data_IF_081586046265
#
_entry.id   IF_081586046265
#
_cell.length_a   1.000
_cell.length_b   1.000
_cell.length_c   1.000
_cell.angle_alpha   90.00
_cell.angle_beta   90.00
_cell.angle_gamma   90.00
#
_symmetry.space_group_name_H-M   'P 1'
#
loop_
_entity.id
_entity.type
_entity.pdbx_description
1 polymer ?
#
# COMPACT_ATOMS: atom_id res chain seq x y z
N UNK A 1 -4.91 20.68 -2.82
CA UNK A 1 -4.67 21.33 -4.09
C UNK A 1 -3.38 22.29 -3.74
N UNK A 2 -1.82 22.02 -3.72
CA UNK A 2 -1.11 22.44 -3.29
C UNK A 2 -1.30 24.23 -4.07
N UNK A 3 -1.08 25.30 -3.13
CA UNK A 3 -0.98 26.77 -3.19
C UNK A 3 0.00 26.90 -4.25
N UNK A 4 0.01 27.47 -5.35
CA UNK A 4 1.31 28.23 -6.56
C UNK A 4 1.67 28.97 -5.85
N UNK A 5 1.27 30.13 -4.83
CA UNK A 5 1.88 31.08 -4.39
C UNK A 5 3.10 30.78 -3.34
N UNK A 6 3.23 29.38 -2.87
CA UNK A 6 4.70 28.76 -2.43
C UNK A 6 5.38 29.00 -3.63
N UNK A 7 4.98 28.96 -5.07
CA UNK A 7 6.12 28.00 -5.91
C UNK A 7 6.88 29.69 -6.23
N UNK A 8 5.83 30.24 -6.41
CA UNK A 8 6.12 31.74 -7.03
C UNK A 8 7.00 32.23 -6.11
N UNK A 9 6.53 32.34 -4.73
CA UNK A 9 8.10 33.09 -3.60
C UNK A 9 8.75 32.47 -3.76
N UNK A 10 9.17 31.12 -3.95
CA UNK A 10 10.26 30.32 -4.02
C UNK A 10 10.99 31.08 -5.20
N UNK A 11 10.76 31.29 -6.72
CA UNK A 11 11.40 31.53 -7.44
C UNK A 11 11.68 33.11 -7.32
N UNK A 12 10.81 33.79 -6.76
CA UNK A 12 11.28 35.57 -6.45
C UNK A 12 12.42 35.22 -5.10
N UNK A 13 12.67 34.20 -4.70
CA UNK A 13 14.14 33.99 -3.97
C UNK A 13 15.04 33.24 -4.30
N UNK A 14 14.94 32.63 -5.70
CA UNK A 14 16.03 32.45 -6.40
C UNK A 14 15.78 31.22 -6.64
N UNK A 15 15.12 30.31 -6.36
CA UNK A 15 14.69 28.86 -5.84
C UNK A 15 14.67 28.27 -7.48
N UNK A 16 15.67 27.62 -8.18
CA UNK A 16 15.35 26.52 -8.73
C UNK A 16 14.28 25.72 -9.24
N UNK A 17 13.86 25.26 -10.19
CA UNK A 17 12.43 24.12 -9.98
C UNK A 17 12.98 22.81 -9.41
N UNK A 18 14.17 22.44 -9.35
CA UNK A 18 14.60 21.14 -8.89
C UNK A 18 14.23 21.45 -7.02
N UNK A 19 15.04 22.35 -7.20
CA UNK A 19 14.77 22.99 -5.80
C UNK A 19 13.35 23.12 -4.93
N UNK A 20 12.53 23.89 -5.70
CA UNK A 20 11.48 23.90 -5.36
C UNK A 20 10.08 22.32 -5.20
N UNK A 21 10.79 21.99 -6.38
CA UNK A 21 9.99 20.60 -6.43
C UNK A 21 10.52 19.36 -4.83
N UNK A 22 11.73 19.29 -4.43
CA UNK A 22 12.51 18.81 -3.02
C UNK A 22 11.88 19.04 -1.94
N UNK A 23 12.44 20.83 -1.98
CA UNK A 23 12.10 21.61 -0.71
C UNK A 23 11.01 22.07 -0.21
N UNK A 24 10.22 21.95 -1.44
CA UNK A 24 8.47 22.55 -1.26
C UNK A 24 7.03 21.84 -1.06
N UNK A 25 7.83 21.05 -2.74
CA UNK A 25 6.47 20.39 -3.54
C UNK A 25 6.48 18.84 -2.44
N UNK A 26 7.42 18.27 -2.51
CA UNK A 26 7.57 16.67 -1.78
C UNK A 26 6.91 17.07 -0.46
N UNK A 27 7.43 17.75 0.04
CA UNK A 27 6.93 17.23 1.70
C UNK A 27 5.69 17.88 1.89
N UNK A 28 4.81 18.81 0.91
CA UNK A 28 3.95 19.38 1.04
C UNK A 28 2.75 18.07 0.23
N UNK A 29 3.22 17.24 -0.54
CA UNK A 29 2.50 15.78 -1.08
C UNK A 29 2.95 14.69 -0.12
N UNK A 30 3.62 14.66 0.77
CA UNK A 30 3.91 13.23 1.87
C UNK A 30 2.76 13.05 2.09
N UNK A 31 1.59 13.91 2.63
CA UNK A 31 0.59 12.86 3.08
C UNK A 31 -0.09 12.21 1.70
N UNK A 32 -0.17 13.06 1.21
CA UNK A 32 -0.51 11.98 -0.68
C UNK A 32 0.12 10.70 -0.95
N UNK A 33 1.44 11.16 -0.98
CA UNK A 33 2.17 10.06 -1.45
C UNK A 33 2.49 9.02 -0.62
N UNK A 34 1.53 8.91 0.51
CA UNK A 34 1.49 7.69 1.86
C UNK A 34 0.52 6.93 1.55
N UNK A 35 -0.73 7.50 0.92
CA UNK A 35 -1.77 7.39 0.85
C UNK A 35 -1.69 6.63 -0.65
N UNK A 36 -1.10 6.99 -1.57
CA UNK A 36 -0.88 6.18 -3.27
C UNK A 36 0.25 5.22 -2.76
N UNK A 37 1.26 4.78 -2.06
CA UNK A 37 1.84 4.04 -1.87
C UNK A 37 1.28 2.86 -1.02
N UNK A 38 0.45 3.38 0.27
CA UNK A 38 -0.31 2.26 0.63
C UNK A 38 -1.03 1.62 0.13
N UNK A 39 -1.85 2.03 -1.29
CA UNK A 39 -2.63 1.64 -1.80
C UNK A 39 -1.85 0.66 -3.33
N UNK A 40 -0.62 1.17 -3.36
CA UNK A 40 0.09 0.36 -4.24
C UNK A 40 0.98 -1.03 -3.25
N UNK A 41 1.36 -0.69 -2.77
CA UNK A 41 1.59 -2.22 -1.78
C UNK A 41 0.17 -3.07 -1.53
N UNK A 42 -1.06 -2.68 -0.73
CA UNK A 42 -1.97 -3.58 -1.21
C UNK A 42 -2.46 -3.97 -2.45
N UNK A 43 -2.77 -3.13 -3.89
CA UNK A 43 -2.39 -3.76 -4.86
C UNK A 43 -1.62 -4.86 -4.87
N UNK A 44 -0.11 -4.63 -4.62
CA UNK A 44 0.37 -5.80 -5.53
C UNK A 44 0.73 -6.91 -4.24
N UNK A 45 -0.04 -6.70 -2.84
CA UNK A 45 0.32 -7.70 -2.07
C UNK A 45 -0.99 -8.42 -2.35
N UNK A 46 -1.75 -8.17 -2.53
CA UNK A 46 -3.08 -8.96 -3.20
C UNK A 46 -3.41 -9.22 -4.42
N UNK A 47 -1.80 -9.29 -5.55
CA UNK A 47 -2.20 -9.33 -6.64
C UNK A 47 -1.65 -11.00 -6.83
N UNK A 48 -2.71 -11.75 -7.20
CA UNK A 48 -3.11 -13.09 -7.39
C UNK A 48 -3.33 -13.55 -9.28
N UNK A 49 -3.73 -12.81 -10.00
CA UNK A 49 -3.85 -12.79 -11.18
C UNK A 49 -2.41 -12.39 -12.40
N UNK A 50 -1.41 -11.51 -11.65
CA UNK A 50 -0.46 -11.60 -12.34
C UNK A 50 0.62 -12.44 -12.37
N UNK A 51 0.86 -13.18 -10.88
CA UNK A 51 1.58 -14.19 -10.58
C UNK A 51 1.03 -15.50 -11.11
N UNK A 52 -0.21 -15.19 -11.24
CA UNK A 52 -0.94 -16.66 -11.93
C UNK A 52 -0.60 -16.92 -13.11
N UNK A 53 -0.73 -15.86 -14.22
CA UNK A 53 -0.33 -15.80 -15.54
C UNK A 53 1.06 -16.00 -15.36
N UNK A 54 2.00 -15.08 -15.25
CA UNK A 54 3.48 -15.35 -15.23
C UNK A 54 4.06 -16.13 -14.30
N UNK A 55 3.96 -16.52 -13.60
CA UNK A 55 4.70 -17.45 -12.58
C UNK A 55 4.26 -18.78 -13.04
N UNK A 56 5.19 -19.76 -13.86
CA UNK A 56 5.17 -20.95 -14.07
C UNK A 56 5.90 -22.02 -12.77
N UNK A 57 6.78 -21.54 -11.97
CA UNK A 57 7.82 -22.25 -11.31
C UNK A 57 7.25 -21.92 -9.65
N UNK A 58 6.95 -22.95 -9.39
CA UNK A 58 6.63 -22.80 -7.58
C UNK A 58 7.06 -22.40 -6.71
N UNK A 59 8.91 -22.36 -6.42
CA UNK A 59 10.10 -21.36 -6.00
C UNK A 59 9.31 -20.18 -6.29
N UNK A 60 9.05 -19.52 -7.50
CA UNK A 60 8.48 -18.06 -7.49
C UNK A 60 7.21 -17.65 -6.56
N UNK A 61 6.36 -18.55 -6.37
CA UNK A 61 5.19 -17.95 -5.99
C UNK A 61 4.87 -16.68 -4.98
N UNK A 62 3.77 -16.01 -5.07
CA UNK A 62 3.54 -15.24 -3.91
C UNK A 62 3.17 -15.64 -3.35
N UNK A 63 2.47 -15.09 -2.17
CA UNK A 63 2.08 -15.42 -0.68
C UNK A 63 -0.03 -15.71 -1.41
N UNK A 64 -0.54 -15.14 -2.44
CA UNK A 64 -1.43 -15.63 -2.72
C UNK A 64 -1.74 -16.34 -3.84
N UNK A 65 -0.92 -16.72 -4.67
CA UNK A 65 -1.13 -17.99 -5.07
C UNK A 65 -1.08 -19.32 -4.59
N UNK A 66 -0.25 -19.00 -3.45
CA UNK A 66 -0.25 -20.04 -2.66
C UNK A 66 -0.89 -20.63 -1.44
N UNK A 67 -1.78 -19.73 -1.36
CA UNK A 67 -2.68 -19.27 -0.58
C UNK A 67 -3.76 -20.47 -1.39
N UNK A 68 -4.08 -20.25 -2.68
CA UNK A 68 -5.29 -20.26 -3.33
C UNK A 68 -4.85 -22.11 -3.40
N UNK A 69 -3.31 -22.60 -4.11
CA UNK A 69 -2.93 -23.74 -3.71
C UNK A 69 -3.42 -24.84 -2.65
N UNK A 70 -3.26 -24.39 -1.76
CA UNK A 70 -3.82 -24.68 -0.07
C UNK A 70 -5.63 -24.93 -0.09
N UNK A 71 -6.07 -23.69 -0.34
CA UNK A 71 -7.39 -23.72 -0.42
C UNK A 71 -7.57 -25.29 -1.54
N UNK A 72 -7.73 -25.01 -2.82
CA UNK A 72 -7.13 -26.50 -3.61
C UNK A 72 -6.99 -27.74 -2.61
N UNK A 73 -6.27 -27.92 -2.38
CA UNK A 73 -5.35 -29.00 -1.25
C UNK A 73 -6.88 -29.13 -0.35
N UNK A 74 -7.69 -28.07 0.24
CA UNK A 74 -8.47 -28.14 1.54
C UNK A 74 -9.17 -28.73 0.89
N UNK A 75 -9.69 -28.50 -0.23
CA UNK A 75 -11.32 -29.52 -0.97
C UNK A 75 -10.92 -30.65 -1.49
N UNK A 76 -9.69 -30.85 -2.01
CA UNK A 76 -9.58 -32.27 -2.39
C UNK A 76 -9.23 -33.06 -1.69
N UNK A 77 -8.81 -33.21 -0.39
CA UNK A 77 -8.62 -33.90 0.88
C UNK A 77 -9.62 -34.48 1.49
N UNK A 78 -10.70 -33.95 1.18
CA UNK A 78 -12.12 -33.79 1.84
C UNK A 78 -12.45 -34.09 3.56
N UNK A 79 -12.75 -32.64 3.78
CA UNK A 79 -13.06 -32.30 5.08
C UNK A 79 -12.15 -32.87 6.52
N UNK A 80 -10.65 -32.71 6.06
CA UNK A 80 -9.96 -33.19 6.81
C UNK A 80 -10.33 -31.65 8.14
N UNK A 81 -10.33 -32.11 9.65
CA UNK A 81 -11.18 -31.26 10.34
C UNK A 81 -9.97 -29.73 10.37
N UNK A 82 -8.64 -29.70 9.97
CA UNK A 82 -7.99 -28.91 10.62
C UNK A 82 -7.49 -28.24 9.20
N UNK A 83 -8.06 -28.42 7.85
CA UNK A 83 -8.20 -27.60 6.65
C UNK A 83 -8.98 -26.30 6.86
N UNK A 84 -10.07 -26.12 7.19
CA UNK A 84 -10.18 -24.87 7.71
C UNK A 84 -9.73 -24.28 8.92
N UNK A 85 -9.43 -24.67 10.08
CA UNK A 85 -8.27 -23.49 10.88
C UNK A 85 -6.83 -23.24 10.43
N UNK A 86 -6.40 -24.73 9.68
CA UNK A 86 -5.20 -23.75 8.64
C UNK A 86 -5.45 -22.47 8.08
N UNK A 87 -6.42 -22.68 7.02
CA UNK A 87 -6.66 -21.62 5.99
C UNK A 87 -6.89 -20.28 6.33
N UNK A 88 -7.81 -20.53 7.85
CA UNK A 88 -7.76 -19.14 8.60
C UNK A 88 -6.69 -18.46 9.65
N UNK A 89 -5.65 -19.71 9.39
CA UNK A 89 -4.39 -18.99 10.25
C UNK A 89 -3.37 -18.74 9.26
N UNK A 90 -3.22 -18.98 8.26
CA UNK A 90 -2.30 -18.56 6.97
C UNK A 90 -3.08 -16.96 6.68
N UNK A 91 -4.80 -16.49 6.25
CA UNK A 91 -4.77 -15.37 6.01
C UNK A 91 -5.14 -14.64 6.88
N UNK A 92 -5.03 -15.05 8.17
CA UNK A 92 -4.79 -14.26 8.83
C UNK A 92 -2.99 -13.72 8.96
N UNK A 93 -2.30 -14.11 9.15
CA UNK A 93 -0.62 -13.86 8.47
C UNK A 93 -0.69 -13.27 7.57
N UNK A 94 -1.08 -13.59 6.38
CA UNK A 94 -1.33 -12.98 5.10
C UNK A 94 -1.88 -11.15 4.81
N UNK A 95 -2.44 -11.24 6.41
CA UNK A 95 -3.36 -9.95 6.46
C UNK A 95 -3.05 -8.92 7.58
N UNK A 96 -1.66 -9.52 7.92
CA UNK A 96 -1.17 -9.17 9.29
C UNK A 96 -0.16 -7.22 8.65
N UNK A 97 1.07 -7.84 7.56
CA UNK A 97 1.47 -6.92 7.14
C UNK A 97 0.64 -5.53 6.22
N UNK A 98 -0.32 -5.81 5.63
CA UNK A 98 -1.49 -5.07 5.33
C UNK A 98 -2.31 -3.82 6.57
N UNK A 99 -2.27 -4.95 7.52
CA UNK A 99 -2.80 -3.62 8.88
C UNK A 99 -1.59 -2.82 9.38
N UNK A 100 -0.50 -3.46 9.88
CA UNK A 100 0.75 -3.19 9.85
C UNK A 100 1.07 -1.45 8.77
N UNK A 101 1.47 -1.92 7.76
CA UNK A 101 1.31 -1.28 6.68
C UNK A 101 0.03 0.19 7.04
N UNK A 102 -0.83 0.06 6.84
CA UNK A 102 -2.18 0.82 7.62
C UNK A 102 -2.22 1.73 9.09
N UNK A 103 -1.48 1.13 9.95
CA UNK A 103 -0.97 1.88 11.26
C UNK A 103 -0.28 2.77 11.02
N UNK A 104 1.22 2.62 10.02
CA UNK A 104 1.87 3.15 10.00
C UNK A 104 1.12 4.77 8.94
N UNK A 105 0.52 4.73 7.90
CA UNK A 105 -0.26 5.76 7.24
C UNK A 105 -1.41 6.18 7.82
N UNK A 106 -2.01 5.56 8.80
CA UNK A 106 -3.33 6.37 9.80
C UNK A 106 -2.64 7.83 10.21
N UNK A 107 -1.45 7.65 10.69
CA UNK A 107 -0.97 9.16 11.38
C UNK A 107 -0.94 10.66 10.20
N UNK A 108 -0.91 10.00 9.14
CA UNK A 108 -0.42 10.83 7.83
C UNK A 108 -1.69 11.26 7.15
N UNK A 109 -2.86 10.16 6.99
CA UNK A 109 -4.17 10.83 6.55
C UNK A 109 -4.54 11.72 7.81
N UNK A 110 -4.60 11.32 9.24
CA UNK A 110 -4.70 12.64 10.30
C UNK A 110 -3.94 14.01 9.69
N UNK A 111 -2.68 14.55 10.07
CA UNK A 111 -2.24 15.02 9.81
C UNK A 111 -2.45 16.31 8.02
N UNK A 112 -2.72 15.15 7.53
CA UNK A 112 -3.40 15.64 5.78
C UNK A 112 -4.81 15.68 6.29
N UNK A 113 -5.60 15.58 6.57
CA UNK A 113 -7.30 16.28 7.15
C UNK A 113 -6.86 17.94 7.74
N UNK A 114 -6.41 17.51 8.55
CA UNK A 114 -5.76 19.04 9.77
C UNK A 114 -4.94 20.60 9.02
N UNK A 115 -4.37 20.05 7.70
CA UNK A 115 -4.04 20.79 7.26
C UNK A 115 -5.15 21.62 6.07
N UNK A 116 -6.03 20.25 5.58
CA UNK A 116 -7.26 21.19 4.56
C UNK A 116 -8.30 21.69 5.59
N UNK A 117 -7.81 21.60 7.11
CA UNK A 117 -9.13 22.39 8.49
C UNK A 117 -8.64 23.83 8.36
N UNK A 118 -7.36 24.04 7.84
CA UNK A 118 -7.00 25.68 8.09
C UNK A 118 -7.94 26.59 7.17
N UNK A 119 -9.27 26.42 6.74
CA UNK A 119 -9.79 27.40 5.54
C UNK A 119 -11.16 27.55 6.21
N UNK A 120 -10.92 28.53 7.28
CA UNK A 120 -12.12 28.94 8.09
C UNK A 120 -11.39 30.13 8.96
#
# INVERSE_FOLDING_TARGET
>A
TLPNELSDAARIDGANELGILFRIVLPLAKPALTVVALFRFMGAWNDYFGPLVYLSNDKQWTLARGLERLRGSAYEVGSSRMAYPYLMAVSSIITLPILVAFFFAQRTFIEGISLTGIKG
#
